data_IF_300055720296
#
_entry.id   IF_300055720296
#
_cell.length_a   1.000
_cell.length_b   1.000
_cell.length_c   1.000
_cell.angle_alpha   90.00
_cell.angle_beta   90.00
_cell.angle_gamma   90.00
#
_symmetry.space_group_name_H-M   'P 1'
#
loop_
_entity.id
_entity.type
_entity.pdbx_description
1 polymer ?
#
# COMPACT_ATOMS: atom_id res chain seq x y z
N UNK A 1 -22.03 20.20 5.11
CA UNK A 1 -21.55 20.00 3.86
C UNK A 1 -21.34 18.48 3.96
N UNK A 2 -21.16 17.55 3.99
CA UNK A 2 -20.87 15.85 3.98
C UNK A 2 -19.56 15.77 3.65
N UNK A 3 -18.61 14.96 4.31
CA UNK A 3 -17.46 15.00 3.86
C UNK A 3 -17.96 13.56 3.22
N UNK A 4 -16.52 13.35 2.06
CA UNK A 4 -16.11 12.62 1.52
C UNK A 4 -15.43 11.37 2.29
N UNK A 5 -16.16 10.33 2.73
CA UNK A 5 -15.23 9.26 3.62
C UNK A 5 -14.18 8.88 2.46
N UNK A 6 -13.34 8.07 3.48
CA UNK A 6 -12.52 7.47 2.49
C UNK A 6 -12.94 6.04 1.85
N UNK A 7 -13.76 6.20 1.57
CA UNK A 7 -14.49 4.76 0.12
C UNK A 7 -13.45 5.63 -1.27
N UNK A 8 -12.83 6.25 -1.35
CA UNK A 8 -12.87 6.31 -2.57
C UNK A 8 -11.16 5.18 -2.82
N UNK A 9 -11.46 5.35 -4.46
CA UNK A 9 -10.01 4.44 -4.58
C UNK A 9 -9.78 5.70 -5.76
N UNK A 10 -7.83 5.05 -5.98
CA UNK A 10 -6.99 5.82 -6.54
C UNK A 10 -6.32 4.64 -7.74
N UNK A 11 -5.96 5.13 -8.88
CA UNK A 11 -5.15 3.53 -9.97
C UNK A 11 -4.00 4.56 -9.21
N UNK A 12 -2.99 3.43 -9.26
CA UNK A 12 -1.60 3.91 -8.94
C UNK A 12 -1.09 2.86 -10.52
N UNK A 13 0.32 3.54 -11.23
CA UNK A 13 0.47 3.26 -12.40
C UNK A 13 1.94 2.59 -11.78
N UNK A 14 1.95 1.34 -12.01
CA UNK A 14 3.44 0.12 -11.43
C UNK A 14 4.42 0.55 -12.17
N UNK A 15 5.71 1.55 -11.80
CA UNK A 15 6.95 1.02 -12.48
C UNK A 15 7.20 -0.05 -13.30
N UNK A 16 7.43 -0.78 -12.78
CA UNK A 16 7.85 -2.23 -13.25
C UNK A 16 6.68 -3.29 -13.74
N UNK A 17 5.53 -3.38 -13.06
CA UNK A 17 4.57 -4.08 -12.83
C UNK A 17 4.33 -5.36 -12.34
N UNK A 18 3.13 -5.88 -12.21
CA UNK A 18 3.31 -7.23 -11.38
C UNK A 18 3.17 -8.53 -12.60
N UNK A 19 3.31 -9.44 -11.68
CA UNK A 19 3.39 -10.60 -13.15
C UNK A 19 2.98 -11.63 -12.35
N UNK A 20 1.36 -11.95 -13.00
CA UNK A 20 0.78 -12.77 -12.29
C UNK A 20 0.75 -14.40 -12.38
N UNK A 21 1.41 -15.00 -11.38
CA UNK A 21 2.23 -15.87 -10.93
C UNK A 21 1.37 -17.33 -12.04
N UNK A 22 0.32 -17.30 -11.99
CA UNK A 22 -1.11 -18.37 -12.63
C UNK A 22 -0.80 -18.26 -14.57
N UNK A 23 -1.08 -16.45 -15.11
CA UNK A 23 -0.95 -16.77 -16.31
C UNK A 23 -0.21 -16.03 -16.82
N UNK A 24 0.81 -15.38 -16.31
CA UNK A 24 2.01 -14.79 -16.87
C UNK A 24 2.34 -13.47 -17.31
N UNK A 25 1.04 -13.00 -17.29
CA UNK A 25 0.54 -11.83 -17.56
C UNK A 25 1.45 -10.44 -16.89
N UNK A 26 1.79 -9.54 -17.50
CA UNK A 26 1.86 -8.42 -16.91
C UNK A 26 0.90 -7.14 -16.26
N UNK A 27 0.67 -6.89 -15.44
CA UNK A 27 -0.16 -6.07 -14.89
C UNK A 27 0.65 -4.65 -14.77
N UNK A 28 -0.13 -3.54 -15.12
CA UNK A 28 1.26 -2.50 -14.69
C UNK A 28 0.24 -1.47 -14.19
N UNK A 29 -0.98 -1.59 -13.35
CA UNK A 29 -2.49 -0.91 -12.44
C UNK A 29 -2.66 -1.59 -11.51
N UNK A 30 -2.29 -0.81 -10.26
CA UNK A 30 -3.21 -0.95 -9.56
C UNK A 30 -4.28 -0.28 -8.80
N UNK A 31 -4.99 -1.05 -7.72
CA UNK A 31 -5.80 0.53 -7.26
C UNK A 31 -5.65 0.02 -5.91
N UNK A 32 -5.74 1.42 -4.93
CA UNK A 32 -5.71 1.25 -3.39
C UNK A 32 -6.46 2.51 -2.95
N UNK A 33 -6.72 2.04 -2.03
CA UNK A 33 -7.95 2.75 -0.78
C UNK A 33 -7.29 3.44 0.64
N UNK A 34 -7.54 4.41 0.78
CA UNK A 34 -7.23 5.45 2.06
C UNK A 34 -7.04 4.15 3.11
N UNK A 35 -5.98 4.52 4.32
CA UNK A 35 -6.04 3.98 5.26
C UNK A 35 -7.38 3.76 6.37
N UNK A 36 -8.05 2.87 7.04
CA UNK A 36 -8.00 3.28 8.24
C UNK A 36 -7.96 2.49 9.61
N UNK A 37 -8.13 3.39 10.83
CA UNK A 37 -8.21 2.55 11.78
C UNK A 37 -8.42 0.62 12.02
N UNK A 38 -9.58 0.47 11.48
CA UNK A 38 -9.34 -0.72 11.34
C UNK A 38 -8.47 -1.69 10.62
N UNK A 39 -8.17 -1.00 10.07
CA UNK A 39 -6.85 -1.85 9.37
C UNK A 39 -5.16 -1.89 10.08
N UNK A 40 -5.16 -0.39 11.09
CA UNK A 40 -4.11 -0.47 11.70
C UNK A 40 -4.65 -1.52 12.91
N UNK A 41 -5.60 -1.24 13.51
CA UNK A 41 -6.05 -2.58 14.69
C UNK A 41 -5.92 -4.17 13.86
N UNK A 42 -6.16 -4.30 12.60
CA UNK A 42 -5.98 -5.80 12.46
C UNK A 42 -4.44 -5.80 11.95
N UNK A 43 -3.87 -5.09 11.67
CA UNK A 43 -2.11 -5.60 11.78
C UNK A 43 -1.74 -6.13 12.97
N UNK A 44 -2.06 -4.99 14.21
CA UNK A 44 -1.40 -4.82 15.41
C UNK A 44 -2.03 -6.10 16.25
N UNK A 45 -3.56 -6.76 15.83
CA UNK A 45 -3.27 -8.36 15.92
C UNK A 45 -2.71 -9.23 15.35
N UNK A 46 -2.65 -9.03 14.06
CA UNK A 46 -1.96 -9.96 13.26
C UNK A 46 -1.00 -11.02 13.89
N UNK A 47 -0.80 -12.35 13.44
CA UNK A 47 -0.26 -13.29 14.14
C UNK A 47 1.26 -12.92 13.55
N UNK A 48 1.27 -12.66 11.65
CA UNK A 48 2.57 -12.33 11.19
C UNK A 48 3.36 -10.91 11.87
N UNK A 49 2.76 -10.14 12.21
CA UNK A 49 3.38 -8.57 12.71
C UNK A 49 3.60 -9.36 14.32
N UNK A 50 2.53 -9.62 14.50
CA UNK A 50 3.33 -9.90 16.17
C UNK A 50 4.64 -10.66 16.23
N UNK A 51 4.36 -11.86 15.80
CA UNK A 51 5.80 -12.54 15.83
C UNK A 51 6.95 -12.08 15.33
N UNK A 52 7.04 -11.35 14.57
CA UNK A 52 8.27 -10.06 14.29
C UNK A 52 7.74 -8.70 14.11
N UNK A 53 7.53 -8.37 14.74
CA UNK A 53 6.81 -6.44 15.09
C UNK A 53 7.82 -5.72 14.23
N UNK A 54 7.80 -5.11 12.99
CA UNK A 54 8.93 -4.21 12.31
C UNK A 54 8.54 -3.81 11.25
N UNK A 55 8.69 -2.31 10.81
CA UNK A 55 8.11 -1.87 9.62
C UNK A 55 8.08 -2.28 8.70
N UNK A 56 8.56 -3.26 8.43
CA UNK A 56 8.79 -3.87 7.35
C UNK A 56 7.22 -4.57 6.98
N UNK A 57 7.17 -5.20 7.89
CA UNK A 57 6.18 -6.49 8.33
C UNK A 57 5.04 -5.65 8.45
N UNK A 58 5.27 -4.24 8.99
CA UNK A 58 3.71 -3.68 9.03
C UNK A 58 3.15 -3.43 7.58
N UNK A 59 4.30 -2.63 6.87
CA UNK A 59 4.56 -1.64 5.63
C UNK A 59 3.59 -2.82 4.67
N UNK A 60 4.19 -4.05 4.76
CA UNK A 60 3.64 -5.12 3.73
C UNK A 60 2.48 -5.61 4.26
N UNK A 61 1.72 -5.76 5.48
CA UNK A 61 0.44 -5.93 5.65
C UNK A 61 -0.07 -5.07 5.54
N UNK A 62 -0.10 -3.71 5.42
CA UNK A 62 -0.99 -2.64 5.33
C UNK A 62 -1.37 -2.73 3.54
N UNK A 63 -0.38 -2.78 2.91
CA UNK A 63 -0.43 -2.65 1.30
C UNK A 63 -1.76 -3.78 0.81
N UNK A 64 -1.49 -4.77 1.60
CA UNK A 64 -2.04 -6.30 1.79
C UNK A 64 -3.83 -5.84 1.92
N UNK A 65 -3.42 -5.00 2.55
CA UNK A 65 -5.01 -4.15 2.62
C UNK A 65 -5.75 -3.79 1.72
N UNK A 66 -4.90 -2.68 1.69
CA UNK A 66 -5.15 -1.07 0.94
C UNK A 66 -4.98 -1.03 -0.10
N UNK A 67 -4.56 -1.99 -1.23
CA UNK A 67 -4.44 -2.71 -2.20
C UNK A 67 -5.50 -3.31 -2.61
N UNK A 68 -6.62 -2.50 -3.51
CA UNK A 68 -7.46 -3.42 -3.52
C UNK A 68 -7.69 -4.04 -5.30
N UNK A 69 -6.86 -4.22 -5.97
CA UNK A 69 -6.38 -4.58 -7.26
C UNK A 69 -5.08 -4.44 -8.02
N UNK A 70 -5.00 -5.77 -8.03
CA UNK A 70 -3.52 -5.92 -8.72
C UNK A 70 -4.00 -5.99 -10.56
N UNK A 71 -3.94 -5.13 -11.42
CA UNK A 71 -4.76 -5.72 -12.54
C UNK A 71 -5.90 -6.05 -12.37
N UNK A 72 -6.27 -7.07 -12.83
CA UNK A 72 -7.62 -7.98 -13.02
C UNK A 72 -7.96 -8.71 -11.34
N UNK A 73 -7.02 -8.47 -10.65
CA UNK A 73 -7.19 -9.67 -9.32
C UNK A 73 -7.77 -8.41 -8.26
N UNK A 74 -8.90 -8.84 -7.81
CA UNK A 74 -9.48 -8.20 -7.01
C UNK A 74 -8.98 -8.77 -5.05
N UNK A 75 -8.20 -9.89 -4.98
CA UNK A 75 -8.22 -10.41 -3.79
C UNK A 75 -6.31 -9.72 -3.95
N UNK A 76 -6.15 -8.96 -3.11
CA UNK A 76 -4.47 -9.02 -3.24
C UNK A 76 -4.41 -9.43 -1.35
N UNK A 77 -3.14 -10.84 -1.62
CA UNK A 77 -2.37 -11.19 -0.59
C UNK A 77 -1.03 -10.44 -0.27
N UNK A 78 -0.50 -10.97 0.72
CA UNK A 78 0.43 -10.84 1.32
C UNK A 78 1.64 -11.16 0.55
N UNK A 79 1.37 -12.77 -0.20
CA UNK A 79 2.27 -13.54 -1.03
C UNK A 79 2.67 -11.91 -2.30
N UNK A 80 0.96 -11.63 -2.69
CA UNK A 80 1.32 -10.81 -3.77
C UNK A 80 2.01 -9.37 -3.58
N UNK A 81 1.94 -9.04 -2.60
CA UNK A 81 2.78 -7.58 -2.14
C UNK A 81 4.84 -8.03 -2.64
N UNK A 82 4.70 -9.11 -1.69
CA UNK A 82 6.01 -9.64 -1.61
C UNK A 82 6.19 -10.04 -2.96
N UNK A 83 5.93 -10.47 -3.82
CA UNK A 83 6.51 -10.20 -5.04
C UNK A 83 6.81 -9.49 -6.30
N UNK A 84 6.20 -7.94 -5.75
CA UNK A 84 6.29 -7.16 -6.37
C UNK A 84 7.55 -6.50 -6.57
N UNK A 85 8.09 -5.78 -7.51
CA UNK A 85 9.20 -5.31 -7.45
C UNK A 85 9.61 -4.10 -6.32
N UNK A 86 10.42 -3.66 -5.77
CA UNK A 86 10.54 -2.61 -4.35
C UNK A 86 10.07 -1.46 -5.15
N UNK A 87 10.02 -1.02 -6.54
CA UNK A 87 9.78 0.46 -6.92
C UNK A 87 8.20 0.40 -7.03
N UNK A 88 7.61 -0.72 -7.27
CA UNK A 88 6.71 -1.10 -7.32
C UNK A 88 5.51 -0.84 -6.06
N UNK A 89 6.23 -0.98 -4.82
CA UNK A 89 5.94 -1.36 -3.38
C UNK A 89 5.91 0.30 -3.20
N UNK A 90 7.42 0.65 -3.50
CA UNK A 90 7.26 2.26 -2.98
C UNK A 90 6.22 3.30 -3.89
N UNK A 91 5.93 3.07 -4.91
CA UNK A 91 5.12 3.57 -5.81
C UNK A 91 3.46 3.49 -4.74
N UNK A 92 3.08 2.03 -4.36
CA UNK A 92 2.07 1.86 -3.64
C UNK A 92 1.83 2.56 -2.18
N UNK A 93 3.10 2.65 -1.37
CA UNK A 93 3.31 3.06 -0.51
C UNK A 93 2.86 5.03 -0.59
N UNK A 94 3.33 5.45 -1.46
CA UNK A 94 3.15 6.77 -1.86
C UNK A 94 1.84 7.12 -2.11
N UNK A 95 1.28 6.54 -3.03
CA UNK A 95 0.01 6.60 -3.33
C UNK A 95 -0.67 6.80 -1.85
N UNK A 96 -0.81 5.69 -1.25
CA UNK A 96 -1.72 5.12 0.12
C UNK A 96 -1.68 6.22 0.86
N UNK A 97 -0.16 6.80 1.23
CA UNK A 97 0.13 7.80 1.59
C UNK A 97 -0.69 8.66 1.72
N UNK A 98 -0.80 9.37 0.08
CA UNK A 98 -0.94 10.54 -0.38
C UNK A 98 -2.88 10.42 -0.08
N UNK A 99 -3.60 9.36 -0.46
CA UNK A 99 -4.79 9.76 0.01
C UNK A 99 -5.15 9.61 1.09
N UNK A 100 -4.64 9.07 1.82
CA UNK A 100 -5.09 9.00 3.06
C UNK A 100 -4.77 10.08 4.12
N UNK A 101 -3.61 10.88 4.23
CA UNK A 101 -3.54 11.84 4.80
C UNK A 101 -3.20 13.03 3.74
N UNK A 102 -3.67 13.46 2.64
CA UNK A 102 -3.33 14.75 1.58
C UNK A 102 -1.99 15.06 1.51
N UNK A 103 -1.87 15.51 0.09
CA UNK A 103 -0.49 15.81 -0.17
C UNK A 103 0.16 16.87 0.97
N UNK A 104 -0.25 17.64 1.22
CA UNK A 104 0.19 18.47 2.40
C UNK A 104 0.64 17.98 3.74
N UNK A 105 0.18 16.67 4.32
CA UNK A 105 1.15 15.52 5.26
C UNK A 105 1.77 14.84 4.44
N UNK A 106 2.45 15.12 3.47
CA UNK A 106 3.84 14.01 2.98
C UNK A 106 5.10 14.46 3.48
N UNK A 107 5.94 13.74 4.17
CA UNK A 107 6.84 14.40 4.84
C UNK A 107 8.01 14.48 3.78
N UNK A 108 8.40 15.89 3.46
CA UNK A 108 9.56 16.35 2.97
C UNK A 108 10.76 15.41 2.69
N UNK A 109 11.49 15.12 2.17
CA UNK A 109 12.69 13.81 2.08
C UNK A 109 13.53 15.15 2.54
N UNK A 110 13.94 14.53 3.26
CA UNK A 110 15.02 15.16 3.78
C UNK A 110 15.05 16.34 4.65
N UNK A 111 14.45 16.63 4.70
CA UNK A 111 14.63 18.40 4.38
C UNK A 111 14.60 18.26 6.08
N UNK A 112 15.02 17.71 6.41
CA UNK A 112 15.04 17.38 7.53
C UNK A 112 16.06 17.28 8.09
N UNK A 113 15.90 17.16 8.47
CA UNK A 113 16.93 16.84 9.11
C UNK A 113 17.54 17.00 9.36
N UNK A 114 17.75 17.05 10.36
CA UNK A 114 18.27 17.58 10.37
C UNK A 114 19.23 16.99 11.34
N UNK A 115 18.86 16.99 11.59
CA UNK A 115 19.56 16.86 12.14
C UNK A 115 20.19 16.60 12.37
N UNK A 116 20.13 16.86 12.55
CA UNK A 116 19.94 17.14 12.31
C UNK A 116 19.89 16.86 12.13
#
# INVERSE_FOLDING_TARGET
MARKLPSYRETVQLPVGYEDPISGELFKEAEVRPVTGGDELYIGMSPEYNKHPNDLIYKTLLLARTVTKLGPRALVTIDDITRLHAQDVRALEYSVYRITYGEDAIPEPDDSDPGG
#
